data_IF_511178145775
#
_entry.id   IF_511178145775
#
_cell.length_a   1.000
_cell.length_b   1.000
_cell.length_c   1.000
_cell.angle_alpha   90.00
_cell.angle_beta   90.00
_cell.angle_gamma   90.00
#
_symmetry.space_group_name_H-M   'P 1'
#
loop_
_entity.id
_entity.type
_entity.pdbx_description
1 polymer ?
#
# COMPACT_ATOMS: atom_id res chain seq x y z
N UNK A 1 -34.22 -62.41 -29.45
CA UNK A 1 -34.03 -62.44 -28.13
C UNK A 1 -32.62 -61.64 -27.60
N UNK A 2 -32.59 -60.01 -27.72
CA UNK A 2 -31.60 -59.37 -27.71
C UNK A 2 -31.57 -59.12 -26.33
N UNK A 3 -30.06 -59.91 -25.75
CA UNK A 3 -30.04 -59.45 -23.96
C UNK A 3 -29.15 -58.28 -24.16
N UNK A 4 -29.38 -57.24 -23.75
CA UNK A 4 -28.61 -55.75 -23.47
C UNK A 4 -28.05 -55.80 -22.26
N UNK A 5 -26.73 -55.94 -22.19
CA UNK A 5 -25.35 -55.89 -21.30
C UNK A 5 -25.22 -54.57 -20.85
N UNK A 6 -25.85 -53.79 -19.57
CA UNK A 6 -25.36 -52.38 -18.88
C UNK A 6 -24.07 -52.19 -18.34
N UNK A 7 -23.08 -51.82 -18.47
CA UNK A 7 -21.56 -51.66 -17.85
C UNK A 7 -22.02 -50.28 -16.85
N UNK A 8 -21.94 -50.70 -15.55
CA UNK A 8 -22.06 -49.47 -15.03
C UNK A 8 -20.95 -49.53 -14.11
N UNK A 9 -19.70 -47.85 -15.35
CA UNK A 9 -18.59 -47.49 -14.84
C UNK A 9 -18.97 -46.68 -13.37
N UNK A 10 -18.06 -47.33 -11.81
CA UNK A 10 -17.99 -46.52 -10.53
C UNK A 10 -17.16 -45.57 -10.94
N UNK A 11 -17.61 -43.77 -11.13
CA UNK A 11 -16.82 -42.73 -11.07
C UNK A 11 -16.71 -42.79 -8.76
N UNK A 12 -15.32 -43.19 -9.02
CA UNK A 12 -14.74 -42.73 -7.28
C UNK A 12 -14.98 -41.11 -7.18
N UNK A 13 -15.47 -40.77 -7.15
CA UNK A 13 -15.88 -39.03 -6.72
C UNK A 13 -14.70 -38.96 -5.31
N UNK A 14 -13.63 -38.51 -5.77
CA UNK A 14 -12.40 -37.76 -4.59
C UNK A 14 -13.25 -36.74 -4.13
N UNK A 15 -13.17 -36.52 -2.96
CA UNK A 15 -14.00 -34.63 -2.28
C UNK A 15 -12.58 -34.09 -2.47
N UNK A 16 -12.52 -33.26 -2.89
CA UNK A 16 -11.61 -32.41 -3.15
C UNK A 16 -11.89 -30.90 -1.56
N UNK A 17 -11.29 -31.51 -0.84
CA UNK A 17 -10.72 -31.01 0.17
C UNK A 17 -10.81 -29.13 0.01
N UNK A 18 -11.93 -28.14 0.79
CA UNK A 18 -11.57 -27.02 0.38
C UNK A 18 -10.30 -25.91 1.39
N UNK A 19 -9.43 -27.00 1.92
CA UNK A 19 -8.11 -26.30 2.25
C UNK A 19 -7.34 -26.24 1.27
N UNK A 20 -6.93 -27.34 0.32
CA UNK A 20 -5.81 -27.62 -0.85
C UNK A 20 -6.18 -26.54 -1.98
N UNK A 21 -7.16 -25.58 -1.95
CA UNK A 21 -7.82 -24.97 -2.86
C UNK A 21 -7.27 -23.33 -2.08
N UNK A 22 -7.39 -22.87 -1.25
CA UNK A 22 -7.07 -22.22 -0.54
C UNK A 22 -5.27 -22.34 -0.24
N UNK A 23 -4.83 -23.12 -0.19
CA UNK A 23 -3.93 -23.06 -0.04
C UNK A 23 -3.02 -22.53 -1.43
N UNK A 24 -3.24 -23.07 -2.38
CA UNK A 24 -2.88 -22.99 -3.63
C UNK A 24 -2.74 -21.74 -4.22
N UNK A 25 -3.97 -20.87 -3.59
CA UNK A 25 -4.46 -19.44 -4.10
C UNK A 25 -3.20 -18.68 -3.45
N UNK A 26 -3.22 -18.87 -2.36
CA UNK A 26 -2.36 -18.19 -1.42
C UNK A 26 -0.62 -18.07 -2.20
N UNK A 27 -0.23 -19.21 -2.64
CA UNK A 27 1.33 -19.72 -3.03
C UNK A 27 1.33 -18.76 -4.81
N UNK A 28 0.25 -18.26 -5.21
CA UNK A 28 0.09 -17.54 -6.14
C UNK A 28 -0.25 -15.97 -6.35
N UNK A 29 -0.84 -15.57 -5.06
CA UNK A 29 -1.05 -13.95 -4.61
C UNK A 29 0.32 -13.06 -4.93
N UNK A 30 0.35 -12.08 -5.34
CA UNK A 30 1.35 -11.25 -5.21
C UNK A 30 0.78 -9.73 -5.17
N UNK A 31 0.80 -8.94 -3.99
CA UNK A 31 0.97 -7.71 -4.35
C UNK A 31 1.66 -6.52 -4.64
N UNK A 32 0.89 -5.47 -4.58
CA UNK A 32 1.91 -4.50 -5.42
C UNK A 32 3.06 -4.06 -4.48
N UNK A 33 4.63 -3.82 -5.00
CA UNK A 33 5.62 -4.06 -4.12
C UNK A 33 5.82 -2.31 -3.85
N UNK A 34 5.35 -2.02 -3.02
CA UNK A 34 5.64 -0.05 -2.88
C UNK A 34 7.01 0.48 -2.01
N UNK A 35 7.72 -0.90 -1.19
CA UNK A 35 8.73 -0.41 -0.53
C UNK A 35 9.68 -0.13 -2.39
N UNK A 36 9.79 -1.15 -3.20
CA UNK A 36 10.72 -1.31 -4.53
C UNK A 36 9.94 -0.13 -5.55
N UNK A 37 9.15 0.04 -5.41
CA UNK A 37 8.91 1.18 -6.23
C UNK A 37 9.25 2.43 -5.88
N UNK A 38 8.90 2.77 -4.20
CA UNK A 38 9.48 4.16 -3.94
C UNK A 38 10.79 4.37 -3.84
N UNK A 39 11.77 3.12 -3.77
CA UNK A 39 13.01 3.32 -3.74
C UNK A 39 13.78 3.56 -5.51
N UNK A 40 12.73 3.15 -6.33
CA UNK A 40 12.90 3.20 -8.01
C UNK A 40 12.61 4.84 -8.08
N UNK A 41 12.04 5.27 -7.75
CA UNK A 41 11.39 6.92 -7.52
C UNK A 41 12.59 7.78 -7.05
N UNK A 42 12.99 7.20 -6.08
CA UNK A 42 14.27 7.87 -5.72
C UNK A 42 15.06 8.02 -5.97
N UNK A 43 15.72 6.93 -6.52
CA UNK A 43 16.09 6.78 -7.98
C UNK A 43 16.32 7.51 -8.48
N UNK A 44 15.38 7.83 -9.13
CA UNK A 44 15.16 8.56 -10.77
C UNK A 44 14.98 10.37 -10.10
N UNK A 45 14.53 10.78 -9.03
CA UNK A 45 14.87 12.04 -8.46
C UNK A 45 16.33 11.85 -8.35
N UNK A 46 17.44 11.32 -7.51
CA UNK A 46 18.67 11.88 -7.61
C UNK A 46 19.50 11.69 -8.77
N UNK A 47 18.59 11.09 -9.99
CA UNK A 47 19.26 10.70 -11.34
C UNK A 47 19.11 12.32 -12.33
N UNK A 48 18.02 12.76 -12.15
CA UNK A 48 17.68 14.16 -12.70
C UNK A 48 18.14 15.25 -11.86
N UNK A 49 18.89 15.19 -10.52
CA UNK A 49 19.47 16.13 -10.26
C UNK A 49 18.29 16.91 -9.17
N UNK A 50 17.48 16.68 -9.18
CA UNK A 50 16.19 17.33 -8.39
C UNK A 50 16.59 17.69 -7.08
N UNK A 51 16.40 18.63 -6.81
CA UNK A 51 16.87 19.15 -4.82
C UNK A 51 14.85 19.76 -4.53
N UNK A 52 14.49 18.62 -3.59
CA UNK A 52 13.60 18.82 -3.26
C UNK A 52 13.61 19.57 -2.01
N UNK A 53 12.19 20.09 -2.28
CA UNK A 53 11.86 21.50 -0.94
C UNK A 53 10.53 20.88 -0.14
N UNK A 54 11.32 20.45 1.16
CA UNK A 54 10.12 20.06 2.31
C UNK A 54 9.43 21.61 2.98
N UNK A 55 8.48 21.57 3.30
CA UNK A 55 7.63 22.15 3.97
C UNK A 55 7.48 21.77 5.21
N UNK A 56 6.95 21.90 6.41
CA UNK A 56 6.72 21.28 7.79
C UNK A 56 5.54 22.85 8.26
N UNK A 57 4.08 22.34 8.92
CA UNK A 57 3.17 22.52 9.79
C UNK A 57 3.56 21.70 10.54
N UNK A 58 3.08 22.79 11.62
CA UNK A 58 3.18 22.14 13.15
C UNK A 58 2.82 23.25 14.13
N UNK A 59 1.21 22.61 14.00
CA UNK A 59 0.12 23.97 14.91
C UNK A 59 0.09 24.85 13.65
N UNK A 60 0.48 26.22 14.30
CA UNK A 60 0.37 27.63 13.80
C UNK A 60 1.80 28.09 12.82
N UNK A 61 2.72 26.88 13.42
CA UNK A 61 4.30 27.33 12.94
C UNK A 61 4.21 26.89 11.06
N UNK A 62 4.71 27.49 10.50
CA UNK A 62 4.86 27.23 9.22
C UNK A 62 6.24 27.53 8.51
N UNK A 63 7.08 26.50 7.79
CA UNK A 63 8.65 26.36 7.75
C UNK A 63 8.38 25.97 6.20
N UNK A 64 9.74 26.40 5.20
CA UNK A 64 10.24 25.59 4.48
C UNK A 64 11.68 25.39 4.13
N UNK A 65 12.30 24.68 3.52
CA UNK A 65 13.67 24.49 3.45
C UNK A 65 14.09 23.88 2.04
N UNK A 66 15.41 23.68 1.60
CA UNK A 66 15.81 22.68 0.38
C UNK A 66 16.29 21.28 1.22
N UNK A 67 16.15 20.56 0.83
CA UNK A 67 16.33 18.89 1.24
C UNK A 67 17.39 18.38 0.25
N UNK A 68 18.27 17.93 0.97
CA UNK A 68 19.19 17.51 0.63
C UNK A 68 19.18 16.42 -0.17
N UNK A 69 19.51 16.03 -1.36
CA UNK A 69 19.29 14.87 -1.98
C UNK A 69 19.68 13.64 -1.15
N UNK A 70 20.58 13.49 -0.67
CA UNK A 70 21.17 12.46 0.70
C UNK A 70 20.85 12.24 1.82
N UNK A 71 19.53 13.14 2.14
CA UNK A 71 18.82 13.42 3.50
C UNK A 71 17.31 12.63 3.24
N UNK A 72 17.10 12.58 1.75
CA UNK A 72 15.68 12.29 1.32
C UNK A 72 14.93 10.84 1.67
N UNK A 73 15.88 9.84 1.39
CA UNK A 73 15.99 8.53 2.17
C UNK A 73 15.31 8.91 3.50
N UNK A 74 15.91 9.25 4.39
CA UNK A 74 16.07 9.35 6.04
C UNK A 74 14.28 10.21 6.38
N UNK A 75 14.42 11.22 5.10
CA UNK A 75 13.21 12.12 5.35
C UNK A 75 12.16 11.42 5.24
N UNK A 76 11.78 10.29 4.25
CA UNK A 76 10.88 9.52 3.77
C UNK A 76 10.82 8.33 4.39
N UNK A 77 11.41 8.02 5.39
CA UNK A 77 11.82 6.86 5.91
C UNK A 77 10.11 5.98 6.52
N UNK A 78 8.78 6.97 6.88
CA UNK A 78 7.47 6.59 7.22
C UNK A 78 7.35 5.93 5.99
N UNK A 79 7.51 5.99 4.61
CA UNK A 79 7.18 5.16 3.68
C UNK A 79 7.78 4.17 3.17
N UNK A 80 9.16 3.41 3.72
CA UNK A 80 9.96 2.60 3.90
C UNK A 80 9.75 1.48 4.61
N UNK A 81 9.41 1.64 5.54
CA UNK A 81 8.92 0.96 6.81
C UNK A 81 7.63 0.72 7.45
N UNK A 82 7.08 -0.08 7.61
CA UNK A 82 7.25 -1.80 7.59
C UNK A 82 7.64 -2.06 5.62
N UNK A 83 8.72 -3.04 5.66
CA UNK A 83 8.76 -2.85 4.28
C UNK A 83 7.55 -3.37 3.47
N UNK A 84 6.75 -3.39 2.47
CA UNK A 84 5.88 -3.92 1.74
C UNK A 84 6.69 -4.14 0.35
N UNK A 85 7.02 -5.42 0.27
CA UNK A 85 7.55 -6.06 -1.08
C UNK A 85 6.01 -6.82 -1.67
N UNK A 86 6.47 -8.24 -2.36
CA UNK A 86 4.82 -8.38 -3.02
C UNK A 86 4.33 -10.04 -2.46
N UNK A 87 5.48 -10.25 -1.00
CA UNK A 87 4.75 -11.46 -0.64
C UNK A 87 4.98 -11.55 0.64
N UNK A 88 5.50 -10.16 1.52
CA UNK A 88 6.05 -10.45 3.04
C UNK A 88 4.45 -10.41 4.08
N UNK A 89 3.34 -9.57 3.58
CA UNK A 89 2.13 -9.45 4.25
C UNK A 89 1.09 -10.16 3.70
N UNK A 90 1.12 -10.88 2.95
CA UNK A 90 0.22 -11.77 2.15
C UNK A 90 -0.58 -12.40 3.50
N UNK A 91 -0.46 -12.90 4.31
CA UNK A 91 -0.49 -13.63 5.40
C UNK A 91 -1.48 -12.61 6.52
N UNK A 92 -1.62 -11.56 6.16
CA UNK A 92 -2.12 -10.34 7.02
C UNK A 92 -3.14 -9.30 6.48
N UNK A 93 -3.28 -9.76 4.70
CA UNK A 93 -3.79 -8.39 4.05
C UNK A 93 -4.34 -9.21 3.07
N UNK A 94 -5.65 -8.31 2.24
CA UNK A 94 -6.23 -9.33 1.20
C UNK A 94 -6.07 -7.99 0.20
N UNK A 95 -5.88 -8.29 -1.16
CA UNK A 95 -6.13 -7.01 -2.00
C UNK A 95 -7.68 -7.49 -2.07
N UNK A 96 -8.06 -6.01 -2.43
CA UNK A 96 -9.17 -5.75 -3.19
C UNK A 96 -8.91 -4.59 -4.52
N UNK A 97 -9.42 -5.04 -5.67
CA UNK A 97 -8.97 -4.63 -6.99
C UNK A 97 -10.45 -3.60 -7.18
N UNK A 98 -10.89 -2.83 -7.79
CA UNK A 98 -11.53 -1.98 -8.26
C UNK A 98 -11.38 -1.15 -9.16
N UNK A 99 -12.35 -0.47 -10.10
CA UNK A 99 -12.42 0.81 -11.21
C UNK A 99 -12.81 1.90 -10.42
N UNK A 100 -11.91 2.83 -10.22
CA UNK A 100 -12.51 4.20 -9.35
C UNK A 100 -12.75 5.23 -10.90
N UNK A 101 -14.39 4.96 -11.14
CA UNK A 101 -14.37 6.22 -12.08
C UNK A 101 -14.34 7.04 -11.88
N UNK A 102 -14.53 8.06 -10.59
CA UNK A 102 -14.22 9.52 -10.35
C UNK A 102 -12.55 9.42 -10.07
N UNK A 103 -12.01 8.91 -10.39
CA UNK A 103 -10.41 9.55 -10.16
C UNK A 103 -9.90 8.61 -11.30
N UNK A 104 -10.62 8.25 -12.34
CA UNK A 104 -9.95 7.06 -13.29
C UNK A 104 -8.47 6.63 -12.92
N UNK A 105 -9.08 5.71 -12.14
CA UNK A 105 -7.83 5.09 -11.65
C UNK A 105 -8.26 3.60 -11.65
N UNK A 106 -7.28 2.33 -11.93
CA UNK A 106 -7.42 0.76 -11.02
C UNK A 106 -6.76 1.70 -9.70
N UNK A 107 -7.62 1.18 -8.45
CA UNK A 107 -7.23 1.01 -6.74
C UNK A 107 -7.02 -0.71 -7.00
N UNK A 108 -5.88 -0.58 -6.24
CA UNK A 108 -5.76 -2.14 -5.30
C UNK A 108 -5.34 -1.44 -3.73
N UNK A 109 -6.71 -1.98 -3.31
CA UNK A 109 -6.81 -1.81 -1.90
C UNK A 109 -6.45 -2.74 -0.82
N UNK A 110 -5.50 -2.88 0.31
CA UNK A 110 -5.19 -3.90 1.25
C UNK A 110 -5.77 -3.52 2.69
N UNK A 111 -6.35 -4.52 2.84
CA UNK A 111 -6.80 -4.79 4.16
C UNK A 111 -6.61 -5.41 5.66
N UNK A 112 -6.81 -5.50 6.54
CA UNK A 112 -6.24 -6.69 7.17
C UNK A 112 -7.29 -7.54 7.25
N UNK A 113 -7.16 -9.22 7.12
CA UNK A 113 -7.35 -10.06 6.87
C UNK A 113 -7.77 -10.31 8.52
N UNK A 114 -7.21 -10.12 9.55
CA UNK A 114 -7.27 -9.99 10.74
C UNK A 114 -6.68 -9.24 11.58
N UNK A 115 -6.91 -9.20 12.91
CA UNK A 115 -6.02 -8.16 14.17
C UNK A 115 -4.65 -8.50 13.66
N UNK A 116 -4.08 -7.59 13.32
CA UNK A 116 -3.02 -7.32 13.03
C UNK A 116 -1.98 -7.47 14.23
N UNK A 117 -0.87 -7.67 14.54
CA UNK A 117 0.33 -8.06 15.37
C UNK A 117 0.68 -6.47 15.92
N UNK A 118 0.71 -6.18 17.49
CA UNK A 118 0.69 -4.55 18.17
C UNK A 118 2.28 -4.32 17.13
N UNK A 119 3.43 -4.98 17.07
CA UNK A 119 4.85 -4.42 16.42
C UNK A 119 4.35 -3.98 14.57
N UNK A 120 3.33 -4.08 14.26
CA UNK A 120 3.01 -3.48 12.84
C UNK A 120 2.27 -3.18 12.83
N UNK A 121 2.66 -1.62 12.81
CA UNK A 121 2.03 -0.10 12.98
C UNK A 121 1.22 -0.22 11.17
N UNK A 122 1.26 -0.86 10.30
CA UNK A 122 0.91 -0.66 9.18
C UNK A 122 -0.77 -1.04 8.92
N UNK A 123 -1.66 -0.18 8.87
CA UNK A 123 -2.81 -0.59 8.93
C UNK A 123 -3.84 -0.73 8.02
N UNK A 124 -2.90 -0.14 6.77
CA UNK A 124 -3.87 -0.16 5.31
C UNK A 124 -2.96 0.40 4.12
N UNK A 125 -3.01 0.31 3.00
CA UNK A 125 -2.42 1.09 1.84
C UNK A 125 -3.56 0.49 0.50
N UNK A 126 -3.45 1.42 -0.46
CA UNK A 126 -4.08 1.61 -1.49
C UNK A 126 -2.87 1.93 -2.25
N UNK A 127 -2.69 1.56 -3.79
CA UNK A 127 -2.13 2.12 -4.79
C UNK A 127 -3.48 2.21 -5.49
N UNK A 128 -2.95 3.45 -6.55
CA UNK A 128 -3.78 3.94 -7.73
C UNK A 128 -2.91 3.94 -8.99
N UNK A 129 -3.67 3.43 -10.44
CA UNK A 129 -3.25 2.78 -11.51
C UNK A 129 -3.62 3.82 -12.39
N UNK A 130 -3.20 4.34 -13.38
CA UNK A 130 -3.47 4.51 -14.19
C UNK A 130 -4.01 3.92 -15.57
N UNK A 131 -5.26 3.30 -15.63
CA UNK A 131 -6.46 2.22 -16.55
C UNK A 131 -5.12 1.99 -18.09
N UNK A 132 -4.88 3.41 -18.43
CA UNK A 132 -3.92 3.29 -19.92
C UNK A 132 -2.37 2.79 -20.12
N UNK A 133 -2.19 3.01 -18.93
CA UNK A 133 -0.82 3.83 -19.07
C UNK A 133 -0.38 2.61 -18.05
N UNK A 134 -0.94 2.24 -17.24
CA UNK A 134 -0.34 1.06 -15.77
C UNK A 134 0.70 1.77 -15.37
N UNK A 135 0.86 3.21 -15.34
CA UNK A 135 1.28 3.92 -14.20
C UNK A 135 1.28 4.19 -12.90
N UNK A 136 1.87 3.92 -12.15
CA UNK A 136 1.08 4.36 -10.29
C UNK A 136 1.15 5.92 -10.35
N UNK A 137 -0.37 6.24 -10.10
CA UNK A 137 -0.42 7.78 -9.98
C UNK A 137 -0.14 8.28 -8.65
N UNK A 138 -0.60 7.61 -7.70
CA UNK A 138 -0.37 7.37 -5.78
C UNK A 138 -0.22 6.21 -5.14
N UNK A 139 0.29 6.94 -4.25
CA UNK A 139 0.89 5.49 -3.33
C UNK A 139 -0.16 5.77 -2.25
N UNK A 140 -1.07 5.50 -0.54
CA UNK A 140 -1.80 5.85 0.20
C UNK A 140 -1.25 4.98 1.06
N UNK A 141 -0.85 5.07 2.36
CA UNK A 141 -0.43 4.52 3.33
C UNK A 141 -1.33 4.82 4.76
N UNK A 142 -1.79 4.04 5.70
CA UNK A 142 -2.33 4.44 7.24
C UNK A 142 -1.53 3.57 7.98
N UNK A 143 -0.51 4.41 8.88
CA UNK A 143 -0.11 3.70 10.05
C UNK A 143 -0.54 3.83 11.35
N UNK A 144 -1.30 3.13 11.77
CA UNK A 144 -1.70 3.10 13.61
C UNK A 144 -0.89 2.71 14.59
N UNK A 145 -0.82 3.52 15.90
CA UNK A 145 0.17 2.44 17.14
C UNK A 145 -0.85 3.18 17.95
N UNK A 146 -1.45 2.67 18.77
CA UNK A 146 -2.04 3.10 20.19
C UNK A 146 -2.99 4.62 19.97
N UNK A 147 -2.56 6.00 19.84
CA UNK A 147 -3.15 6.97 19.33
C UNK A 147 -2.72 7.77 18.50
N UNK A 148 -1.83 7.13 18.20
CA UNK A 148 -1.19 7.69 16.54
C UNK A 148 -1.80 7.65 15.71
N UNK A 149 -1.88 7.92 14.59
CA UNK A 149 -1.76 8.17 13.14
C UNK A 149 -1.03 8.61 12.27
N UNK A 150 -0.71 8.42 11.29
CA UNK A 150 0.15 8.44 10.14
C UNK A 150 -0.75 8.29 9.31
N UNK A 151 -0.86 9.36 8.04
CA UNK A 151 -1.11 9.12 6.79
C UNK A 151 -0.34 9.69 5.87
N UNK A 152 0.08 8.56 4.72
CA UNK A 152 1.25 8.84 3.68
C UNK A 152 0.90 8.64 3.07
N UNK A 153 1.05 9.81 1.83
CA UNK A 153 0.97 9.96 0.52
C UNK A 153 1.96 10.28 -0.20
N UNK A 154 1.91 9.20 -1.07
CA UNK A 154 2.95 9.48 -2.42
C UNK A 154 2.30 9.56 -3.95
N UNK A 155 2.68 10.81 -4.26
CA UNK A 155 1.43 11.28 -5.76
C UNK A 155 3.41 10.99 -6.63
N UNK A 156 3.09 9.85 -7.35
CA UNK A 156 4.43 9.69 -8.22
C UNK A 156 5.26 11.08 -9.36
N UNK A 157 6.19 10.96 -8.95
CA UNK A 157 7.13 11.65 -9.93
C UNK A 157 6.93 13.35 -9.65
N UNK A 158 5.82 13.27 -8.58
CA UNK A 158 5.76 15.09 -7.98
C UNK A 158 6.15 15.33 -6.49
N UNK A 159 5.42 14.85 -5.68
CA UNK A 159 6.00 14.56 -4.11
C UNK A 159 5.21 14.08 -3.33
N UNK A 160 5.75 13.92 -1.88
CA UNK A 160 4.90 13.44 -1.03
C UNK A 160 4.73 14.24 0.11
N UNK A 161 3.45 13.48 0.80
CA UNK A 161 2.89 14.12 2.23
C UNK A 161 2.60 13.13 3.31
N UNK A 162 3.31 13.62 4.49
CA UNK A 162 3.32 12.64 5.81
C UNK A 162 2.39 13.67 6.77
N UNK A 163 1.14 13.26 7.18
CA UNK A 163 0.30 13.73 8.10
C UNK A 163 0.45 12.90 9.56
N UNK A 164 0.37 13.26 10.70
CA UNK A 164 0.55 13.06 12.06
C UNK A 164 -0.59 13.51 12.72
N UNK A 165 -1.45 12.36 12.93
CA UNK A 165 -2.59 12.65 13.92
C UNK A 165 -2.62 11.83 15.33
N UNK A 166 -3.50 12.36 16.28
CA UNK A 166 -3.33 12.19 17.29
C UNK A 166 -4.81 12.00 17.77
N UNK A 167 -5.08 10.61 18.35
CA UNK A 167 -6.58 10.78 18.51
C UNK A 167 -7.06 10.62 19.68
N UNK A 168 -7.80 12.03 19.85
CA UNK A 168 -8.42 12.03 20.97
C UNK A 168 -9.47 11.31 21.80
N UNK A 169 -10.09 11.14 23.57
CA UNK A 169 -10.12 10.51 24.27
C UNK A 169 -11.98 10.35 23.68
N UNK A 170 -12.51 11.59 22.81
CA UNK A 170 -13.81 11.39 21.96
C UNK A 170 -13.80 11.21 20.81
N UNK A 171 -12.85 10.23 20.47
CA UNK A 171 -12.59 9.91 18.82
C UNK A 171 -12.28 10.79 17.90
N UNK A 172 -11.97 12.14 18.34
CA UNK A 172 -11.63 12.71 16.98
C UNK A 172 -10.11 12.86 16.80
N UNK A 173 -10.15 13.69 15.58
CA UNK A 173 -8.36 13.35 15.58
C UNK A 173 -8.31 15.19 15.54
N UNK A 174 -6.50 15.28 15.94
CA UNK A 174 -5.90 17.00 15.92
C UNK A 174 -4.92 16.52 14.97
N UNK A 175 -4.57 17.14 13.81
CA UNK A 175 -3.23 17.10 13.63
C UNK A 175 -1.94 17.81 13.83
N UNK A 176 -1.33 16.78 14.63
CA UNK A 176 -0.20 17.48 15.75
C UNK A 176 1.25 17.91 14.42
N UNK A 177 1.00 17.50 13.06
CA UNK A 177 2.47 17.50 12.33
C UNK A 177 2.22 17.30 10.40
N UNK A 178 2.22 17.74 9.99
CA UNK A 178 2.48 17.71 8.35
C UNK A 178 3.65 18.13 7.66
N UNK A 179 3.98 17.18 7.25
CA UNK A 179 5.08 17.33 5.99
C UNK A 179 4.90 17.29 4.76
N UNK A 180 5.27 18.02 3.68
CA UNK A 180 5.44 17.79 2.48
C UNK A 180 6.55 17.63 1.77
N UNK A 181 7.13 17.05 0.94
CA UNK A 181 8.33 17.28 0.16
C UNK A 181 7.90 16.92 -1.54
N UNK A 182 8.47 18.20 -2.37
CA UNK A 182 7.99 18.73 -3.22
C UNK A 182 9.44 17.99 -4.61
N UNK A 183 9.38 17.77 -5.95
CA UNK A 183 10.58 17.59 -6.30
C UNK A 183 9.99 17.62 -8.24
N UNK A 184 8.60 18.34 -8.22
CA UNK A 184 8.27 18.36 -9.05
C UNK A 184 8.33 20.01 -9.57
N UNK A 185 8.91 20.66 -10.14
CA UNK A 185 8.95 22.09 -10.62
C UNK A 185 9.95 22.36 -12.02
#
# INVERSE_FOLDING_TARGET
MLLLNSCTTNEKKIPLTANSIATDSLAKQRFFPVTIYIKGQLYFIKEKGLNPIQYLIEGDKKDSSWLKIEDLPSAINEFLTPEIDSTNLIQLFLEKKFVDQSLDAVTLTYEPIKKLPDSLSLSSWTVYIEPETGNVKRIYLVKTKTTKTTQLTWNSNANCKMVYLTSNADGSFVVDKEVKINWDY
#
